data_IF_890358553589
#
_entry.id   IF_890358553589
#
_cell.length_a   1.000
_cell.length_b   1.000
_cell.length_c   1.000
_cell.angle_alpha   90.00
_cell.angle_beta   90.00
_cell.angle_gamma   90.00
#
_symmetry.space_group_name_H-M   'P 1'
#
loop_
_entity.id
_entity.type
_entity.pdbx_description
1 polymer ?
#
# COMPACT_ATOMS: atom_id res chain seq x y z
N UNK A 1 -13.87 73.25 -16.35
CA UNK A 1 -13.53 72.42 -15.02
C UNK A 1 -14.35 70.76 -14.91
N UNK A 2 -13.01 69.71 -14.99
CA UNK A 2 -11.80 69.79 -15.11
C UNK A 2 -11.60 68.92 -16.14
N UNK A 3 -9.79 69.44 -16.24
CA UNK A 3 -8.92 68.80 -17.56
C UNK A 3 -8.35 67.40 -16.96
N UNK A 4 -8.21 66.30 -17.61
CA UNK A 4 -7.19 65.67 -16.96
C UNK A 4 -5.57 65.48 -17.83
N UNK A 5 -4.74 65.55 -17.14
CA UNK A 5 -3.43 65.74 -17.32
C UNK A 5 -2.34 64.88 -16.54
N UNK A 6 -1.99 63.68 -16.89
CA UNK A 6 -0.58 63.34 -17.15
C UNK A 6 0.32 62.94 -15.52
N UNK A 7 0.06 62.21 -15.01
CA UNK A 7 1.26 61.80 -14.33
C UNK A 7 2.66 60.57 -14.77
N UNK A 8 3.29 61.38 -14.71
CA UNK A 8 4.86 61.18 -15.07
C UNK A 8 5.51 59.58 -15.15
N UNK A 9 5.68 59.23 -16.44
CA UNK A 9 6.74 58.30 -16.54
C UNK A 9 7.88 58.56 -16.34
N UNK A 10 8.50 58.06 -14.87
CA UNK A 10 9.33 58.17 -14.49
C UNK A 10 11.02 57.06 -15.29
N UNK A 11 11.65 57.83 -15.93
CA UNK A 11 12.60 57.05 -16.67
C UNK A 11 13.93 56.29 -15.38
N UNK A 12 13.59 55.11 -15.54
CA UNK A 12 14.66 54.26 -14.54
C UNK A 12 15.71 53.77 -15.44
N UNK A 13 16.73 54.43 -15.72
CA UNK A 13 17.58 54.08 -16.62
C UNK A 13 18.82 52.67 -16.03
N UNK A 14 18.45 51.61 -16.58
CA UNK A 14 19.88 50.98 -15.33
C UNK A 14 20.94 50.78 -16.14
N UNK A 15 21.99 50.81 -15.32
CA UNK A 15 23.44 51.14 -15.93
C UNK A 15 23.95 49.55 -14.92
N UNK A 16 24.31 49.08 -15.62
CA UNK A 16 24.71 47.57 -15.69
C UNK A 16 26.30 47.71 -15.60
N UNK A 17 26.29 48.03 -14.15
CA UNK A 17 27.94 48.05 -13.72
C UNK A 17 28.02 46.13 -13.49
N UNK A 18 28.79 45.53 -14.33
CA UNK A 18 28.88 44.06 -14.05
C UNK A 18 29.88 43.51 -12.62
N UNK A 19 29.13 43.21 -11.66
CA UNK A 19 30.03 42.76 -10.59
C UNK A 19 29.76 41.50 -10.89
N UNK A 20 31.10 41.02 -11.05
CA UNK A 20 31.63 39.18 -11.44
C UNK A 20 31.70 38.76 -9.82
N UNK A 21 30.53 38.44 -9.30
CA UNK A 21 30.10 37.48 -8.07
C UNK A 21 30.88 36.35 -8.05
N UNK A 22 31.69 35.62 -7.72
CA UNK A 22 32.52 34.69 -7.55
C UNK A 22 31.47 33.28 -8.14
N UNK A 23 31.97 32.59 -8.96
CA UNK A 23 31.14 30.99 -8.88
C UNK A 23 31.00 30.31 -7.33
N UNK A 24 29.85 30.82 -6.99
CA UNK A 24 29.71 30.02 -5.79
C UNK A 24 29.15 28.53 -6.62
N UNK A 25 30.06 27.35 -6.40
CA UNK A 25 30.11 26.05 -6.83
C UNK A 25 28.83 26.00 -5.76
N UNK A 26 27.58 25.99 -6.59
CA UNK A 26 26.32 25.35 -5.90
C UNK A 26 26.73 23.40 -5.76
N UNK A 27 27.63 23.07 -5.03
CA UNK A 27 27.94 21.61 -4.67
C UNK A 27 25.98 21.51 -4.64
N UNK A 28 25.22 21.39 -5.44
CA UNK A 28 23.58 20.89 -5.01
C UNK A 28 23.90 19.77 -4.57
N UNK A 29 23.89 19.77 -3.38
CA UNK A 29 23.52 18.83 -2.42
C UNK A 29 22.50 18.16 -3.61
N UNK A 30 22.99 17.06 -3.67
CA UNK A 30 21.75 16.07 -4.60
C UNK A 30 20.73 16.22 -3.15
N UNK A 31 20.18 16.21 -3.03
CA UNK A 31 19.17 16.08 -2.39
C UNK A 31 18.47 14.17 -2.97
N UNK A 32 19.12 13.49 -2.37
CA UNK A 32 19.11 11.87 -2.54
C UNK A 32 17.94 11.83 -3.03
N UNK A 33 17.73 11.44 -4.45
CA UNK A 33 16.69 10.86 -5.24
C UNK A 33 15.82 10.11 -4.95
N UNK A 34 14.55 11.45 -4.33
CA UNK A 34 13.30 10.19 -3.47
C UNK A 34 13.06 9.37 -4.46
N UNK A 35 13.28 7.78 -3.63
CA UNK A 35 12.96 6.77 -4.43
C UNK A 35 11.85 6.92 -4.74
N UNK A 36 11.72 7.08 -5.87
CA UNK A 36 10.44 7.02 -6.84
C UNK A 36 9.36 5.72 -6.64
N UNK A 37 8.22 6.05 -5.79
CA UNK A 37 7.77 4.88 -4.77
C UNK A 37 6.87 4.42 -5.74
N UNK A 38 6.06 5.29 -6.42
CA UNK A 38 5.13 5.32 -7.69
C UNK A 38 5.84 4.18 -8.59
N UNK A 39 7.36 4.70 -8.99
CA UNK A 39 7.81 3.84 -10.10
C UNK A 39 7.97 2.38 -9.38
N UNK A 40 8.91 2.14 -8.45
CA UNK A 40 9.30 1.24 -7.56
C UNK A 40 7.51 0.16 -7.46
N UNK A 41 6.49 0.84 -7.04
CA UNK A 41 5.49 -0.22 -6.95
C UNK A 41 5.14 -0.47 -8.38
N UNK A 42 5.18 0.12 -9.23
CA UNK A 42 5.37 -0.21 -10.57
C UNK A 42 5.65 -1.19 -11.40
N UNK A 43 6.89 -1.38 -11.14
CA UNK A 43 8.10 -2.38 -12.09
C UNK A 43 7.80 -3.81 -10.43
N UNK A 44 7.50 -3.55 -9.41
CA UNK A 44 7.19 -5.16 -9.17
C UNK A 44 5.55 -5.46 -9.17
N UNK A 45 4.56 -4.52 -9.80
CA UNK A 45 3.34 -5.47 -10.07
C UNK A 45 3.28 -5.51 -11.25
N UNK A 46 4.53 -5.37 -12.37
CA UNK A 46 4.51 -5.92 -13.56
C UNK A 46 5.85 -7.65 -13.51
N UNK A 47 6.45 -7.33 -12.70
CA UNK A 47 7.21 -8.55 -12.26
C UNK A 47 6.54 -9.23 -11.89
N UNK A 48 5.75 -8.82 -10.77
CA UNK A 48 4.24 -10.22 -10.49
C UNK A 48 3.65 -10.58 -11.18
N UNK A 49 3.20 -9.88 -12.10
CA UNK A 49 2.30 -10.21 -13.19
C UNK A 49 3.01 -11.24 -13.91
N UNK A 50 4.12 -11.28 -14.36
CA UNK A 50 5.19 -11.95 -15.44
C UNK A 50 5.46 -12.98 -14.61
N UNK A 51 5.75 -12.78 -13.32
CA UNK A 51 6.16 -14.31 -12.70
C UNK A 51 5.13 -15.18 -12.13
N UNK A 52 3.78 -14.80 -12.50
CA UNK A 52 3.15 -15.65 -11.44
C UNK A 52 2.98 -17.39 -11.59
N UNK A 53 4.04 -18.01 -11.88
CA UNK A 53 4.34 -19.49 -11.84
C UNK A 53 5.60 -19.45 -10.86
N UNK A 54 5.79 -18.60 -10.72
CA UNK A 54 6.36 -18.84 -9.56
C UNK A 54 6.30 -19.20 -8.06
N UNK A 55 6.61 -20.25 -7.76
CA UNK A 55 5.58 -21.41 -6.61
C UNK A 55 5.71 -20.15 -5.12
N UNK A 56 6.73 -19.40 -5.11
CA UNK A 56 6.49 -18.35 -3.77
C UNK A 56 5.00 -17.70 -4.06
N UNK A 57 5.41 -16.67 -5.42
CA UNK A 57 4.11 -15.88 -5.53
C UNK A 57 2.86 -16.86 -5.74
N UNK A 58 2.98 -17.79 -6.24
CA UNK A 58 1.57 -18.98 -5.93
C UNK A 58 1.35 -18.89 -4.67
N UNK A 59 2.00 -19.29 -3.76
CA UNK A 59 1.80 -19.71 -2.37
C UNK A 59 1.20 -18.43 -1.74
N UNK A 60 1.67 -17.34 -2.05
CA UNK A 60 1.26 -16.15 -1.14
C UNK A 60 -0.35 -15.93 -1.98
N UNK A 61 -0.57 -15.46 -3.18
CA UNK A 61 -1.98 -15.27 -3.23
C UNK A 61 -2.90 -16.59 -2.98
N UNK A 62 -2.53 -17.55 -3.16
CA UNK A 62 -3.18 -18.89 -2.69
C UNK A 62 -3.45 -19.07 -0.79
N UNK A 63 -2.74 -17.37 0.11
CA UNK A 63 -3.10 -17.47 1.44
C UNK A 63 -2.48 -19.24 1.94
N UNK A 64 -1.18 -19.63 1.13
CA UNK A 64 -0.72 -20.96 2.03
C UNK A 64 0.42 -20.17 2.54
N UNK A 65 0.90 -20.95 3.39
CA UNK A 65 2.06 -20.69 5.09
C UNK A 65 3.34 -20.79 3.80
N UNK A 66 4.26 -19.80 4.41
CA UNK A 66 5.29 -19.48 3.63
C UNK A 66 6.76 -19.94 4.35
N UNK A 67 8.24 -20.08 4.09
CA UNK A 67 8.84 -19.97 4.64
C UNK A 67 9.59 -18.95 4.68
N UNK A 68 10.31 -18.24 5.81
CA UNK A 68 11.38 -16.80 5.73
C UNK A 68 12.50 -17.17 4.56
N UNK A 69 13.19 -18.23 4.05
CA UNK A 69 13.76 -18.32 3.00
C UNK A 69 13.28 -17.77 1.99
N UNK A 70 11.83 -18.72 1.88
CA UNK A 70 11.33 -18.04 -0.01
C UNK A 70 11.15 -16.76 0.38
N UNK A 71 10.54 -15.83 1.65
CA UNK A 71 10.32 -14.78 1.28
C UNK A 71 11.47 -13.89 0.85
N UNK A 72 12.81 -14.28 1.71
CA UNK A 72 14.04 -13.51 1.55
C UNK A 72 14.42 -13.28 0.00
N UNK A 73 14.40 -14.58 -0.61
CA UNK A 73 14.74 -14.77 -1.97
C UNK A 73 13.59 -14.15 -2.77
N UNK A 74 12.33 -14.35 -2.28
CA UNK A 74 11.14 -12.92 -3.10
C UNK A 74 11.49 -11.62 -2.92
N UNK A 75 12.07 -11.30 -1.93
CA UNK A 75 11.99 -9.58 -1.42
C UNK A 75 13.17 -9.21 -2.75
N UNK A 76 14.43 -10.14 -2.48
CA UNK A 76 15.79 -10.04 -3.49
C UNK A 76 15.53 -9.51 -4.76
N UNK A 77 14.76 -10.66 -5.24
CA UNK A 77 14.16 -10.84 -6.38
C UNK A 77 13.17 -9.77 -7.19
N UNK A 78 12.62 -8.81 -5.81
CA UNK A 78 11.76 -7.91 -6.44
C UNK A 78 12.59 -6.53 -6.38
N UNK A 79 13.43 -6.61 -5.46
CA UNK A 79 14.48 -5.28 -5.14
C UNK A 79 15.40 -5.46 -6.44
N UNK A 80 15.90 -6.72 -7.19
CA UNK A 80 16.57 -6.47 -8.23
C UNK A 80 15.57 -6.16 -9.28
N UNK A 81 14.68 -6.37 -9.59
CA UNK A 81 13.11 -5.94 -10.64
C UNK A 81 13.11 -4.35 -10.82
N UNK A 82 13.10 -4.11 -9.65
CA UNK A 82 12.74 -2.22 -9.33
C UNK A 82 13.68 -1.81 -9.84
N UNK A 83 14.88 -2.21 -9.81
CA UNK A 83 15.84 -0.84 -10.37
C UNK A 83 16.60 -0.04 -9.23
N UNK A 84 16.08 -0.13 -7.62
CA UNK A 84 16.67 0.27 -6.99
C UNK A 84 17.99 0.03 -6.36
N UNK A 85 19.04 0.70 -6.44
CA UNK A 85 20.22 0.34 -6.33
C UNK A 85 20.68 0.49 -4.58
N UNK A 86 19.65 1.05 -3.62
CA UNK A 86 19.65 1.43 -1.89
C UNK A 86 18.78 0.00 -1.70
N UNK A 87 19.61 -0.69 -0.74
CA UNK A 87 18.82 -2.03 -0.33
C UNK A 87 18.79 -1.35 0.72
N UNK A 88 19.52 -0.08 1.65
CA UNK A 88 18.91 0.38 2.77
C UNK A 88 17.95 0.95 2.64
N UNK A 89 17.54 2.20 1.97
CA UNK A 89 16.46 2.90 1.98
C UNK A 89 15.37 1.98 1.26
N UNK A 90 15.56 0.85 0.79
CA UNK A 90 14.24 -0.28 0.37
C UNK A 90 14.17 -0.73 1.84
N UNK A 91 14.98 -0.78 2.75
CA UNK A 91 14.81 -1.44 4.20
C UNK A 91 14.25 -0.67 4.70
N UNK A 92 14.50 0.65 4.66
CA UNK A 92 14.04 1.36 5.22
C UNK A 92 12.45 2.31 5.30
N UNK A 93 12.32 2.47 3.84
CA UNK A 93 10.87 2.96 3.91
C UNK A 93 9.88 1.95 2.92
N UNK A 94 10.31 0.28 2.89
CA UNK A 94 9.49 -0.27 2.24
C UNK A 94 9.10 -1.54 2.87
N UNK A 95 10.98 -2.01 3.70
CA UNK A 95 10.36 -3.20 4.36
C UNK A 95 9.73 -2.84 6.29
N UNK A 96 9.66 -1.99 6.53
CA UNK A 96 9.80 -1.60 8.43
C UNK A 96 8.28 -2.23 8.40
N UNK A 97 7.26 -2.25 7.53
CA UNK A 97 5.92 -2.79 7.83
C UNK A 97 5.86 -4.34 7.44
N UNK A 98 6.53 -5.52 8.10
CA UNK A 98 6.44 -6.90 7.81
C UNK A 98 4.91 -7.53 7.88
N UNK A 99 4.45 -7.86 6.68
CA UNK A 99 4.85 -8.64 5.81
C UNK A 99 4.79 -7.44 4.14
N UNK A 100 5.39 -6.81 3.68
CA UNK A 100 5.48 -5.77 2.84
C UNK A 100 4.90 -6.76 1.37
N UNK A 101 5.48 -7.74 1.39
CA UNK A 101 5.52 -8.75 0.50
C UNK A 101 3.70 -9.10 -0.31
N UNK A 102 3.45 -9.71 0.91
CA UNK A 102 1.79 -9.91 0.82
C UNK A 102 1.19 -8.73 0.80
N UNK A 103 1.82 -7.33 1.07
CA UNK A 103 0.75 -6.21 0.69
C UNK A 103 1.11 -5.82 -1.13
N UNK A 104 2.37 -6.50 -1.41
CA UNK A 104 2.16 -6.20 -3.15
C UNK A 104 1.62 -7.00 -3.73
N UNK A 105 1.49 -8.13 -3.49
CA UNK A 105 1.02 -9.28 -4.27
C UNK A 105 -0.40 -9.48 -4.34
N UNK A 106 -1.27 -9.34 -3.18
CA UNK A 106 -3.02 -9.28 -3.03
C UNK A 106 -2.93 -10.73 -2.74
N UNK A 107 -4.20 -11.22 -2.59
CA UNK A 107 -5.19 -12.70 -2.70
C UNK A 107 -5.47 -12.56 -4.10
N UNK A 108 -5.06 -14.23 -4.75
CA UNK A 108 -6.08 -14.71 -5.28
C UNK A 108 -8.06 -14.70 -4.64
N UNK A 109 -8.96 -14.00 -6.24
CA UNK A 109 -10.21 -13.77 -5.71
C UNK A 109 -11.03 -15.13 -5.27
N UNK A 110 -10.76 -16.26 -5.49
CA UNK A 110 -11.46 -17.36 -5.36
C UNK A 110 -10.69 -17.68 -3.45
N UNK A 111 -9.65 -17.72 -3.67
CA UNK A 111 -9.06 -18.51 -2.04
C UNK A 111 -9.51 -17.16 -1.34
N UNK A 112 -9.80 -15.95 -1.26
CA UNK A 112 -10.22 -14.90 -0.40
C UNK A 112 -11.84 -15.30 -0.36
N UNK A 113 -12.68 -15.59 -1.57
CA UNK A 113 -13.92 -15.95 -0.85
C UNK A 113 -14.14 -16.94 -0.43
N UNK A 114 -13.24 -18.24 -0.68
CA UNK A 114 -13.38 -19.10 -0.21
C UNK A 114 -13.48 -19.15 1.51
N UNK A 115 -12.31 -18.21 1.86
CA UNK A 115 -12.32 -17.97 3.12
C UNK A 115 -13.47 -17.30 3.81
N UNK A 116 -14.12 -16.35 3.47
CA UNK A 116 -15.29 -15.97 4.23
C UNK A 116 -16.54 -16.30 3.32
N UNK A 117 -16.64 -17.66 2.61
CA UNK A 117 -17.82 -18.15 2.10
C UNK A 117 -19.19 -18.67 3.29
N UNK A 118 -18.78 -18.46 4.48
CA UNK A 118 -20.47 -18.30 5.10
C UNK A 118 -21.05 -17.27 5.64
N UNK A 119 -19.75 -16.56 5.68
CA UNK A 119 -20.85 -14.75 5.38
C UNK A 119 -21.26 -14.31 4.09
N UNK A 120 -21.21 -15.14 3.01
CA UNK A 120 -21.77 -15.25 1.68
C UNK A 120 -23.03 -15.41 1.06
N UNK A 121 -23.85 -16.02 2.44
CA UNK A 121 -24.81 -16.96 2.54
C UNK A 121 -26.22 -16.06 2.05
N UNK A 122 -26.73 -15.75 1.61
CA UNK A 122 -27.84 -14.96 1.18
C UNK A 122 -29.06 -15.97 1.85
N UNK A 123 -29.55 -16.99 2.61
CA UNK A 123 -30.09 -16.76 3.29
C UNK A 123 -29.64 -16.72 4.93
N UNK A 124 -28.57 -16.70 5.01
CA UNK A 124 -28.32 -15.94 6.62
C UNK A 124 -27.95 -14.85 6.57
N UNK A 125 -27.15 -14.09 5.55
CA UNK A 125 -27.21 -12.64 5.61
C UNK A 125 -27.81 -11.79 4.54
N UNK A 126 -28.06 -10.57 4.94
CA UNK A 126 -28.73 -9.74 4.18
C UNK A 126 -27.66 -8.95 2.68
N UNK A 127 -28.21 -8.40 1.95
CA UNK A 127 -27.66 -7.89 0.72
C UNK A 127 -26.18 -6.78 1.67
N UNK A 128 -26.64 -5.77 2.81
CA UNK A 128 -26.01 -5.07 3.43
C UNK A 128 -24.94 -5.76 3.89
N UNK A 129 -24.89 -6.57 5.06
CA UNK A 129 -24.36 -7.24 5.75
C UNK A 129 -23.08 -8.11 4.41
N UNK A 130 -24.06 -8.91 3.02
CA UNK A 130 -22.68 -9.45 2.32
C UNK A 130 -22.03 -8.18 1.67
N UNK A 131 -22.78 -7.48 1.14
CA UNK A 131 -21.57 -6.11 0.69
C UNK A 131 -20.30 -6.24 1.63
N UNK A 132 -20.81 -5.41 2.88
CA UNK A 132 -19.56 -5.43 4.04
C UNK A 132 -18.35 -6.29 3.65
N UNK A 133 -18.73 -7.70 3.74
CA UNK A 133 -18.09 -8.72 3.86
C UNK A 133 -17.47 -8.99 2.25
N UNK A 134 -17.97 -8.71 1.19
CA UNK A 134 -17.29 -8.13 -0.50
C UNK A 134 -16.51 -7.12 -0.04
N UNK A 135 -16.95 -6.40 0.55
CA UNK A 135 -15.48 -4.94 0.76
C UNK A 135 -14.23 -5.76 1.37
N UNK A 136 -14.43 -6.25 2.67
CA UNK A 136 -13.51 -6.94 3.31
C UNK A 136 -12.68 -7.76 2.38
N UNK A 137 -13.27 -8.96 1.36
CA UNK A 137 -12.76 -9.58 0.21
C UNK A 137 -11.90 -8.91 -0.62
N UNK A 138 -13.09 -7.68 -1.02
CA UNK A 138 -11.86 -7.16 -2.26
C UNK A 138 -10.63 -6.14 -1.71
N UNK A 139 -10.74 -5.75 -0.46
CA UNK A 139 -9.50 -4.82 0.16
C UNK A 139 -8.66 -6.15 0.27
N UNK A 140 -8.73 -7.55 0.80
CA UNK A 140 -7.72 -8.62 0.64
C UNK A 140 -7.20 -8.93 -0.58
N UNK A 141 -8.08 -8.69 -1.56
CA UNK A 141 -7.42 -9.25 -3.01
C UNK A 141 -6.44 -8.15 -3.47
N UNK A 142 -7.14 -7.04 -3.33
CA UNK A 142 -5.83 -6.07 -3.86
C UNK A 142 -4.80 -5.18 -2.19
N UNK A 143 -4.74 -5.61 -1.16
CA UNK A 143 -3.46 -5.27 -0.33
C UNK A 143 -3.42 -6.55 0.62
N UNK A 144 -3.61 -7.40 0.13
CA UNK A 144 -3.16 -8.59 0.55
C UNK A 144 -3.29 -9.33 1.77
N UNK A 145 -3.18 -8.02 2.50
CA UNK A 145 -3.33 -7.98 3.95
C UNK A 145 -4.52 -6.96 4.97
N UNK A 146 -5.14 -7.52 5.67
CA UNK A 146 -6.30 -6.24 6.33
C UNK A 146 -6.15 -6.24 8.14
N UNK A 147 -5.43 -5.24 8.48
CA UNK A 147 -5.19 -5.25 9.79
C UNK A 147 -6.49 -4.61 10.21
N UNK A 148 -6.63 -4.96 12.13
CA UNK A 148 -8.22 -4.00 12.53
C UNK A 148 -8.29 -2.08 12.29
N UNK A 149 -7.47 -1.97 11.98
CA UNK A 149 -7.48 -0.10 12.36
C UNK A 149 -8.07 0.30 11.00
N UNK A 150 -7.75 -0.64 9.71
CA UNK A 150 -8.48 0.09 8.49
C UNK A 150 -10.17 -0.61 8.40
N UNK A 151 -10.07 -1.50 9.38
CA UNK A 151 -12.15 -1.71 9.51
C UNK A 151 -12.74 -0.37 10.13
N UNK A 152 -12.26 0.35 10.47
CA UNK A 152 -12.88 1.18 11.78
C UNK A 152 -12.49 2.85 10.69
N UNK A 153 -12.59 2.68 9.56
CA UNK A 153 -11.90 4.04 8.53
C UNK A 153 -12.53 3.57 7.37
N UNK A 154 -13.22 4.88 6.75
CA UNK A 154 -13.65 4.94 5.06
C UNK A 154 -12.91 3.67 4.39
N UNK A 155 -13.34 3.12 3.41
CA UNK A 155 -14.66 2.54 3.68
C UNK A 155 -15.55 2.23 4.05
N UNK A 156 -14.80 1.35 5.15
CA UNK A 156 -15.55 0.00 6.26
C UNK A 156 -16.62 0.75 7.26
N UNK A 157 -16.74 1.97 7.41
CA UNK A 157 -17.54 3.01 8.38
C UNK A 157 -18.05 4.05 7.22
N UNK A 158 -18.31 3.80 6.00
CA UNK A 158 -18.84 4.91 5.24
C UNK A 158 -20.62 4.11 5.47
N UNK A 159 -21.02 3.50 5.06
CA UNK A 159 -22.45 2.60 5.43
C UNK A 159 -22.72 2.73 7.12
N UNK A 160 -22.10 2.35 7.87
CA UNK A 160 -22.19 2.47 8.86
C UNK A 160 -20.94 2.88 10.27
N UNK A 161 -21.02 3.80 10.61
CA UNK A 161 -20.30 4.82 11.57
C UNK A 161 -19.86 3.72 12.54
N UNK A 162 -20.04 2.67 12.88
CA UNK A 162 -19.57 1.52 13.88
C UNK A 162 -19.18 0.24 13.05
N UNK A 163 -18.53 0.42 11.70
CA UNK A 163 -18.18 -1.11 10.95
C UNK A 163 -18.96 -2.34 10.96
N UNK A 164 -18.24 -3.16 11.37
CA UNK A 164 -18.54 -4.55 11.33
C UNK A 164 -19.81 -4.95 12.66
N UNK A 165 -19.91 -3.68 13.15
CA UNK A 165 -20.86 -3.92 14.57
C UNK A 165 -21.92 -3.34 14.57
N UNK A 166 -22.01 -2.46 13.40
CA UNK A 166 -23.07 -1.95 12.81
C UNK A 166 -23.85 -2.43 12.03
N UNK A 167 -23.61 -3.64 11.38
CA UNK A 167 -24.53 -5.05 10.58
C UNK A 167 -24.65 -6.21 11.29
N UNK A 168 -23.52 -6.87 11.94
CA UNK A 168 -23.77 -8.08 12.95
C UNK A 168 -23.18 -8.06 14.42
N UNK A 169 -24.09 -8.87 15.02
CA UNK A 169 -24.16 -9.15 16.03
C UNK A 169 -22.50 -9.30 16.77
N UNK A 170 -22.08 -8.98 18.22
CA UNK A 170 -21.23 -9.54 18.22
C UNK A 170 -20.07 -10.51 18.35
N UNK A 171 -21.10 -11.74 18.17
CA UNK A 171 -20.48 -13.07 18.16
C UNK A 171 -20.07 -13.58 16.51
N UNK A 172 -20.86 -12.88 15.94
CA UNK A 172 -20.87 -12.91 13.90
C UNK A 172 -18.94 -11.89 13.78
N UNK A 173 -19.30 -10.80 14.71
CA UNK A 173 -18.17 -9.85 14.34
C UNK A 173 -16.61 -10.58 14.90
N UNK A 174 -17.11 -11.44 15.81
CA UNK A 174 -15.75 -11.87 16.71
C UNK A 174 -15.15 -13.12 15.43
N UNK A 175 -15.87 -13.87 15.05
CA UNK A 175 -16.05 -14.66 13.83
C UNK A 175 -15.28 -14.37 12.20
N UNK A 176 -15.94 -12.90 12.29
CA UNK A 176 -15.62 -12.69 10.85
C UNK A 176 -13.83 -12.10 10.96
N UNK A 177 -13.96 -11.26 12.09
CA UNK A 177 -12.22 -10.82 12.47
C UNK A 177 -11.77 -11.93 12.73
N UNK A 178 -12.03 -13.31 13.55
CA UNK A 178 -11.00 -14.38 13.44
C UNK A 178 -10.29 -14.83 12.16
N UNK A 179 -11.82 -14.98 10.99
CA UNK A 179 -11.25 -15.51 9.60
C UNK A 179 -10.61 -14.76 9.11
N UNK A 180 -10.22 -13.34 8.99
CA UNK A 180 -8.89 -12.11 9.33
C UNK A 180 -7.56 -12.55 9.66
N UNK A 181 -8.13 -12.35 10.27
CA UNK A 181 -6.72 -13.25 11.45
C UNK A 181 -6.06 -14.14 11.07
N UNK A 182 -6.49 -15.08 10.53
CA UNK A 182 -6.51 -16.42 10.29
C UNK A 182 -5.96 -16.07 8.61
N UNK A 183 -6.31 -15.55 7.70
CA UNK A 183 -6.00 -15.14 6.61
C UNK A 183 -4.51 -14.13 6.61
N UNK A 184 -4.13 -13.67 7.55
CA UNK A 184 -2.98 -12.48 7.82
C UNK A 184 -2.10 -13.19 7.93
N UNK A 185 -2.10 -14.04 9.24
CA UNK A 185 -1.09 -15.76 9.94
C UNK A 185 -0.40 -16.09 8.89
N UNK A 186 -1.08 -16.68 7.85
CA UNK A 186 -0.58 -16.59 6.67
C UNK A 186 0.41 -16.14 5.89
N UNK A 187 0.60 -14.85 6.33
CA UNK A 187 1.77 -14.04 5.72
C UNK A 187 2.82 -13.62 6.35
N UNK A 188 2.62 -13.96 7.66
CA UNK A 188 3.79 -14.22 8.58
C UNK A 188 3.98 -15.39 8.60
N UNK A 189 5.64 -15.33 8.75
CA UNK A 189 6.30 -16.41 9.69
C UNK A 189 6.40 -16.39 10.63
N UNK A 190 5.08 -18.12 10.96
CA UNK A 190 5.82 -17.57 12.44
C UNK A 190 6.93 -17.61 13.16
N UNK A 191 7.62 -16.77 14.13
CA UNK A 191 8.68 -17.11 14.88
C UNK A 191 8.12 -18.21 15.64
N UNK A 192 8.35 -19.39 15.66
CA UNK A 192 8.72 -20.15 16.43
C UNK A 192 9.51 -19.91 17.86
N UNK A 193 8.53 -19.37 18.43
CA UNK A 193 9.14 -19.22 20.32
C UNK A 193 9.95 -20.24 20.34
N UNK A 194 10.85 -20.41 20.48
CA UNK A 194 12.02 -21.72 20.88
C UNK A 194 11.86 -21.47 22.67
N UNK A 195 10.79 -22.19 22.95
CA UNK A 195 10.50 -22.87 23.97
C UNK A 195 11.78 -22.97 25.52
#
# INVERSE_FOLDING_TARGET
>A
MFVLDKEQKEKVYTNFADEFQGVHDVINVYKNPSVNLAQYRKKIELYIQVHQDQLTIQKLKRNKSITQVNLDVLEGLLLDASGMSDVEAYREKILQEKPFTRGLIGLDMNTAKEAFISFLDEESYNAEQIQFVDQVIDYLINNGILDMSPLFEPPFTDNQGESAYGFFDESTVVELFGVIHKVNANSVVEESKST
#
